data_IF_765167072226
#
_entry.id   IF_765167072226
#
_cell.length_a   1.000
_cell.length_b   1.000
_cell.length_c   1.000
_cell.angle_alpha   90.00
_cell.angle_beta   90.00
_cell.angle_gamma   90.00
#
_symmetry.space_group_name_H-M   'P 1'
#
loop_
_entity.id
_entity.type
_entity.pdbx_description
1 polymer ?
#
# COMPACT_ATOMS: atom_id res chain seq x y z
N UNK A 1 19.04 45.86 11.37
CA UNK A 1 17.65 44.91 11.94
C UNK A 1 16.85 44.66 11.08
N UNK A 2 16.12 45.58 10.25
CA UNK A 2 15.07 45.35 9.84
C UNK A 2 14.74 44.16 8.33
N UNK A 3 16.35 44.37 7.89
CA UNK A 3 16.76 43.23 7.02
C UNK A 3 16.32 42.01 7.04
N UNK A 4 17.37 41.45 8.17
CA UNK A 4 17.42 40.38 8.71
C UNK A 4 16.08 39.75 8.73
N UNK A 5 15.10 40.07 9.25
CA UNK A 5 13.88 39.85 9.77
C UNK A 5 13.09 39.41 8.09
N UNK A 6 13.21 40.11 7.05
CA UNK A 6 12.11 40.00 6.67
C UNK A 6 13.29 39.26 4.99
N UNK A 7 14.32 39.09 5.33
CA UNK A 7 15.20 37.76 5.17
C UNK A 7 15.23 36.07 4.86
N UNK A 8 14.76 36.68 6.83
CA UNK A 8 14.08 35.15 7.40
C UNK A 8 13.16 34.50 6.69
N UNK A 9 12.12 35.67 6.83
CA UNK A 9 10.51 35.47 6.27
C UNK A 9 10.49 34.53 4.80
N UNK A 10 11.39 35.38 3.87
CA UNK A 10 11.56 35.03 2.52
C UNK A 10 11.81 33.59 2.45
N UNK A 11 13.00 33.58 3.16
CA UNK A 11 13.79 31.99 2.91
C UNK A 11 12.58 30.63 3.91
N UNK A 12 11.73 31.24 4.92
CA UNK A 12 11.08 30.13 5.60
C UNK A 12 9.83 29.94 3.84
N UNK A 13 9.13 31.11 3.43
CA UNK A 13 8.53 30.47 2.46
C UNK A 13 8.46 29.92 1.20
N UNK A 14 10.02 30.30 1.16
CA UNK A 14 10.41 29.31 0.00
C UNK A 14 11.00 27.94 0.69
N UNK A 15 10.99 27.75 1.68
CA UNK A 15 11.28 26.63 1.98
C UNK A 15 10.25 25.81 2.44
N UNK A 16 9.13 26.15 2.82
CA UNK A 16 7.46 25.66 2.27
C UNK A 16 6.90 25.38 0.85
N UNK A 17 7.31 26.59 0.49
CA UNK A 17 7.41 26.07 -1.30
C UNK A 17 7.90 24.68 -1.81
N UNK A 18 9.08 24.33 -1.66
CA UNK A 18 9.95 23.36 -2.04
C UNK A 18 9.44 21.86 -1.18
N UNK A 19 9.06 22.66 -0.48
CA UNK A 19 8.41 21.15 0.73
C UNK A 19 6.92 20.55 0.16
N UNK A 20 5.87 21.98 -0.31
CA UNK A 20 4.88 21.54 -1.36
C UNK A 20 4.85 21.05 -2.20
N UNK A 21 6.00 21.61 -3.29
CA UNK A 21 6.68 20.96 -4.55
C UNK A 21 6.90 19.12 -4.56
N UNK A 22 7.94 18.89 -3.18
CA UNK A 22 8.19 17.48 -3.15
C UNK A 22 7.19 16.79 -3.22
N UNK A 23 6.59 17.16 -1.99
CA UNK A 23 5.08 16.32 -1.64
C UNK A 23 4.12 16.59 -2.38
N UNK A 24 4.16 16.90 -3.92
CA UNK A 24 3.18 16.71 -5.15
C UNK A 24 3.85 16.07 -6.33
N UNK A 25 5.26 16.02 -6.17
CA UNK A 25 6.10 15.18 -6.72
C UNK A 25 6.67 13.47 -6.41
N UNK A 26 6.07 13.91 -5.15
CA UNK A 26 5.91 12.08 -4.62
C UNK A 26 4.59 11.38 -5.66
N UNK A 27 5.10 10.21 -5.88
CA UNK A 27 4.21 9.23 -6.71
C UNK A 27 3.51 8.82 -5.61
N UNK A 28 1.94 8.87 -5.97
CA UNK A 28 1.10 8.45 -5.11
C UNK A 28 0.95 7.03 -4.47
N UNK A 29 1.51 6.15 -5.21
CA UNK A 29 1.91 4.39 -4.49
C UNK A 29 2.93 4.64 -3.41
N UNK A 30 3.49 5.71 -2.98
CA UNK A 30 4.71 5.64 -1.89
C UNK A 30 3.42 6.05 -0.73
N UNK A 31 2.48 7.32 -0.81
CA UNK A 31 1.76 7.65 0.32
C UNK A 31 1.19 6.40 0.68
N UNK A 32 0.34 5.60 -0.43
CA UNK A 32 -0.46 4.52 -0.27
C UNK A 32 0.10 3.45 0.54
N UNK A 33 1.46 3.07 0.24
CA UNK A 33 2.36 2.01 1.16
C UNK A 33 2.31 2.60 2.44
N UNK A 34 2.61 4.15 3.08
CA UNK A 34 2.66 4.29 4.16
C UNK A 34 1.30 4.38 5.03
N UNK A 35 -0.10 4.42 3.92
CA UNK A 35 -1.32 4.13 4.26
C UNK A 35 -1.49 2.34 4.54
N UNK A 36 -0.50 1.61 3.92
CA UNK A 36 -0.70 0.09 4.00
C UNK A 36 -0.89 0.01 5.03
N UNK A 37 -2.30 -0.45 5.57
CA UNK A 37 -2.83 -1.06 6.58
C UNK A 37 -2.39 -2.69 6.82
N UNK A 38 -1.48 -2.99 8.15
CA UNK A 38 -1.19 -4.13 8.12
C UNK A 38 -2.01 -5.42 8.43
N UNK A 39 -2.14 -6.73 8.06
CA UNK A 39 -2.79 -7.83 7.75
C UNK A 39 -4.02 -8.11 9.30
N UNK A 40 -2.84 -7.62 10.40
CA UNK A 40 -3.52 -7.72 11.68
C UNK A 40 -4.05 -6.19 12.10
N UNK A 41 -3.63 -5.32 11.15
CA UNK A 41 -4.63 -3.79 12.18
C UNK A 41 -5.96 -4.22 10.95
N UNK A 42 -6.23 -4.76 10.11
CA UNK A 42 -7.17 -5.10 9.15
C UNK A 42 -8.21 -6.14 10.11
N UNK A 43 -7.60 -6.72 10.80
CA UNK A 43 -7.99 -7.78 11.62
C UNK A 43 -8.90 -7.28 12.76
N UNK A 44 -8.29 -6.82 13.18
CA UNK A 44 -8.37 -6.09 14.98
C UNK A 44 -9.60 -4.86 14.54
N UNK A 45 -9.36 -4.52 13.20
CA UNK A 45 -10.69 -3.26 12.81
C UNK A 45 -12.13 -3.87 12.28
N UNK A 46 -12.15 -5.39 12.64
CA UNK A 46 -13.21 -6.20 11.80
C UNK A 46 -12.96 -5.73 10.50
N UNK A 47 -12.59 -5.35 9.93
CA UNK A 47 -12.25 -5.31 8.36
C UNK A 47 -12.22 -6.48 7.44
N UNK A 48 -12.97 -6.40 6.44
CA UNK A 48 -12.75 -7.81 5.37
C UNK A 48 -11.36 -8.29 4.58
N UNK A 49 -11.18 -9.36 4.78
CA UNK A 49 -9.57 -9.47 4.38
C UNK A 49 -9.70 -10.41 3.36
N UNK A 50 -9.30 -9.77 1.76
CA UNK A 50 -8.81 -10.95 0.69
C UNK A 50 -7.87 -11.26 0.40
N UNK A 51 -7.52 -12.35 0.14
CA UNK A 51 -6.16 -13.14 -0.22
C UNK A 51 -6.36 -14.12 -1.14
N UNK A 52 -5.37 -13.51 -2.27
CA UNK A 52 -5.21 -14.20 -3.38
C UNK A 52 -4.45 -15.39 -3.62
N UNK A 53 -4.26 -16.76 -3.55
CA UNK A 53 -3.48 -17.82 -2.79
C UNK A 53 -3.10 -18.83 -4.18
N UNK A 54 -2.26 -18.38 -4.90
CA UNK A 54 -1.49 -19.14 -6.13
C UNK A 54 -0.51 -20.04 -5.57
N UNK A 55 -1.21 -21.21 -6.71
CA UNK A 55 -0.05 -22.63 -6.36
C UNK A 55 0.82 -22.29 -7.85
N UNK A 56 2.08 -22.24 -7.71
CA UNK A 56 3.11 -22.35 -8.98
C UNK A 56 3.59 -23.44 -9.24
N UNK A 57 3.75 -23.62 -10.55
CA UNK A 57 4.42 -24.89 -10.96
C UNK A 57 5.47 -24.24 -11.16
N UNK A 58 6.27 -24.23 -10.44
CA UNK A 58 7.75 -23.23 -10.57
C UNK A 58 8.59 -24.37 -11.33
N UNK A 59 9.41 -24.83 -12.18
CA UNK A 59 10.03 -25.92 -12.85
C UNK A 59 11.71 -24.95 -12.56
N UNK A 60 12.58 -25.93 -12.31
CA UNK A 60 13.86 -25.32 -12.47
C UNK A 60 14.40 -24.54 -13.64
N UNK A 61 14.89 -23.34 -13.84
CA UNK A 61 15.05 -23.08 -14.85
C UNK A 61 14.26 -21.75 -15.41
N UNK A 62 12.63 -21.80 -15.27
CA UNK A 62 11.81 -20.59 -15.54
C UNK A 62 11.69 -19.63 -14.53
N UNK A 63 11.57 -18.31 -15.26
CA UNK A 63 11.87 -17.03 -14.31
C UNK A 63 9.93 -17.08 -13.84
N UNK A 64 9.29 -16.99 -14.81
CA UNK A 64 7.48 -17.04 -15.07
C UNK A 64 7.44 -17.92 -14.58
N UNK A 65 6.57 -18.49 -14.09
CA UNK A 65 5.84 -19.96 -13.85
C UNK A 65 4.53 -19.52 -13.70
N UNK A 66 3.33 -20.63 -14.33
CA UNK A 66 2.21 -20.53 -14.20
C UNK A 66 1.67 -21.00 -12.83
N UNK A 67 0.22 -20.77 -12.58
CA UNK A 67 0.00 -20.51 -11.65
C UNK A 67 -0.96 -21.95 -12.05
N UNK A 68 -1.10 -23.00 -11.37
CA UNK A 68 -2.26 -24.33 -11.86
C UNK A 68 -3.21 -23.83 -10.77
N UNK A 69 -3.05 -23.57 -9.62
CA UNK A 69 -3.96 -23.11 -8.63
C UNK A 69 -4.26 -21.81 -8.04
N UNK A 70 -5.30 -21.23 -8.12
CA UNK A 70 -6.17 -19.95 -8.06
C UNK A 70 -7.27 -19.79 -6.79
N UNK A 71 -6.78 -19.57 -5.43
CA UNK A 71 -8.21 -19.35 -4.57
C UNK A 71 -8.10 -18.07 -3.79
N UNK A 72 -9.24 -17.24 -3.68
CA UNK A 72 -9.93 -16.38 -3.43
C UNK A 72 -9.75 -16.86 -1.87
N UNK A 73 -9.11 -16.36 -0.82
CA UNK A 73 -9.90 -16.41 0.63
C UNK A 73 -10.39 -14.85 0.73
N UNK A 74 -11.22 -15.06 1.38
CA UNK A 74 -12.32 -13.56 1.68
C UNK A 74 -12.26 -14.10 3.45
N UNK A 75 -11.61 -13.51 4.04
CA UNK A 75 -12.03 -13.66 5.53
C UNK A 75 -12.52 -12.13 5.97
N UNK A 76 -14.04 -12.87 7.31
CA UNK A 76 -15.04 -11.64 7.59
C UNK A 76 -15.06 -11.45 8.84
N UNK A 77 -13.61 -10.72 9.40
CA UNK A 77 -13.66 -11.39 11.11
C UNK A 77 -15.16 -10.69 11.72
N UNK A 78 -15.85 -9.72 11.22
CA UNK A 78 -16.95 -9.54 11.74
C UNK A 78 -18.02 -10.57 12.18
N UNK A 79 -18.11 -11.24 11.14
CA UNK A 79 -19.51 -12.29 11.60
C UNK A 79 -18.54 -14.12 11.32
N UNK A 80 -16.96 -13.73 11.72
CA UNK A 80 -16.37 -14.90 12.48
C UNK A 80 -16.81 -15.90 11.11
N UNK A 81 -16.60 -15.68 9.67
CA UNK A 81 -16.27 -16.21 8.43
C UNK A 81 -16.24 -16.12 7.67
N UNK A 82 -15.20 -17.10 6.58
CA UNK A 82 -14.57 -17.18 5.65
C UNK A 82 -15.12 -18.02 4.54
N UNK A 83 -14.73 -17.81 3.16
CA UNK A 83 -15.04 -17.70 1.82
C UNK A 83 -13.67 -18.54 1.32
N UNK A 84 -13.89 -19.29 0.54
CA UNK A 84 -12.68 -20.16 -0.17
C UNK A 84 -13.49 -19.74 -1.93
N UNK A 85 -13.09 -19.07 -2.61
CA UNK A 85 -13.65 -19.34 -3.85
C UNK A 85 -12.27 -19.73 -4.86
N UNK A 86 -12.58 -21.21 -5.55
CA UNK A 86 -11.47 -21.29 -6.00
C UNK A 86 -11.68 -21.09 -7.68
N UNK A 87 -10.96 -20.29 -7.99
CA UNK A 87 -10.72 -19.86 -9.62
C UNK A 87 -10.45 -20.66 -10.45
N UNK A 88 -11.26 -21.28 -11.43
CA UNK A 88 -10.61 -22.35 -12.30
C UNK A 88 -10.00 -21.28 -13.58
N UNK A 89 -8.87 -21.92 -13.91
CA UNK A 89 -7.91 -21.52 -14.81
C UNK A 89 -8.41 -20.58 -16.25
#
# INVERSE_FOLDING_TARGET
MKNESKQKFIFTVILLLIFCLLVILLPVDHFRFLSAESIESKADRGKDINILILGIDARPGELNSRSDTMILASLHPSIERAVLVWIPR
#
